data_IF_562625276597
#
_entry.id   IF_562625276597
#
_cell.length_a   1.000
_cell.length_b   1.000
_cell.length_c   1.000
_cell.angle_alpha   90.00
_cell.angle_beta   90.00
_cell.angle_gamma   90.00
#
_symmetry.space_group_name_H-M   'P 1'
#
loop_
_entity.id
_entity.type
_entity.pdbx_description
1 polymer ?
#
# COMPACT_ATOMS: atom_id res chain seq x y z
N UNK A 1 4.42 -2.86 11.11
CA UNK A 1 3.64 -1.80 9.69
C UNK A 1 2.70 -2.79 9.09
N UNK A 2 1.87 -2.47 8.48
CA UNK A 2 0.83 -3.28 7.76
C UNK A 2 0.88 -2.47 6.03
N UNK A 3 1.33 -2.71 4.97
CA UNK A 3 1.24 -1.86 4.39
C UNK A 3 -0.04 -2.05 2.88
N UNK A 4 -0.56 -1.50 2.11
CA UNK A 4 -1.56 -1.63 1.08
C UNK A 4 -1.39 -1.21 0.31
N UNK A 5 -1.39 -1.49 -0.82
CA UNK A 5 -1.32 -0.22 -2.27
C UNK A 5 -3.00 -0.32 -2.59
N UNK A 6 -3.37 0.96 -2.70
CA UNK A 6 -4.77 0.93 -3.36
C UNK A 6 -4.76 1.82 -4.98
N UNK A 7 -6.08 1.03 -5.72
CA UNK A 7 -5.82 1.07 -6.49
C UNK A 7 -7.71 1.24 -7.14
N UNK A 8 -7.76 1.88 -8.59
CA UNK A 8 -8.96 1.25 -9.00
C UNK A 8 -9.69 2.31 -10.13
N UNK A 9 -10.71 2.15 -10.60
CA UNK A 9 -11.17 2.53 -11.92
C UNK A 9 -11.58 4.09 -11.54
N UNK A 10 -11.56 5.14 -12.79
CA UNK A 10 -11.50 6.80 -12.75
C UNK A 10 -13.29 6.90 -12.32
N UNK A 11 -13.27 7.65 -11.30
CA UNK A 11 -14.81 7.81 -10.81
C UNK A 11 -15.27 6.08 -9.46
N UNK A 12 -14.58 5.65 -9.43
CA UNK A 12 -14.84 4.41 -8.25
C UNK A 12 -14.79 4.76 -6.83
N UNK A 13 -14.00 5.87 -6.66
CA UNK A 13 -14.05 6.99 -4.99
C UNK A 13 -12.96 6.04 -4.28
N UNK A 14 -12.04 6.05 -4.71
CA UNK A 14 -10.22 5.71 -3.91
C UNK A 14 -10.34 6.45 -3.05
N UNK A 15 -10.54 7.54 -3.45
CA UNK A 15 -10.25 8.88 -2.33
C UNK A 15 -11.09 8.84 -1.05
N UNK A 16 -12.46 8.26 -1.47
CA UNK A 16 -13.32 8.08 -0.36
C UNK A 16 -13.38 7.11 0.34
N UNK A 17 -12.55 5.84 -0.01
CA UNK A 17 -12.36 4.52 0.72
C UNK A 17 -11.11 5.24 1.08
N UNK A 18 -10.07 5.41 0.98
CA UNK A 18 -8.70 6.23 1.74
C UNK A 18 -9.22 7.08 3.00
N UNK A 19 -10.18 7.89 2.76
CA UNK A 19 -10.62 8.91 4.05
C UNK A 19 -11.28 8.23 4.86
N UNK A 20 -12.00 6.86 4.36
CA UNK A 20 -12.73 6.18 5.49
C UNK A 20 -11.85 4.95 6.37
N UNK A 21 -11.00 4.41 5.65
CA UNK A 21 -9.51 3.84 6.16
C UNK A 21 -8.85 4.83 6.92
N UNK A 22 -8.82 6.19 6.96
CA UNK A 22 -7.77 7.38 7.40
C UNK A 22 -8.82 7.82 9.04
N UNK A 23 -9.87 8.00 8.65
CA UNK A 23 -10.96 8.35 10.05
C UNK A 23 -10.87 6.98 10.92
N UNK A 24 -10.39 5.66 10.47
CA UNK A 24 -10.86 4.51 11.71
C UNK A 24 -9.41 4.07 11.61
N UNK A 25 -8.14 5.08 11.46
CA UNK A 25 -7.08 4.66 12.31
C UNK A 25 -6.29 4.47 11.44
N UNK A 26 -6.11 4.31 10.12
CA UNK A 26 -5.12 4.10 8.99
C UNK A 26 -4.37 5.23 8.54
N UNK A 27 -3.24 5.05 8.18
CA UNK A 27 -2.38 6.49 7.40
C UNK A 27 -2.61 6.21 6.27
N UNK A 28 -3.22 7.55 5.37
CA UNK A 28 -2.80 7.66 3.38
C UNK A 28 -1.69 8.23 3.72
N UNK A 29 -0.94 7.56 2.36
CA UNK A 29 -0.25 8.08 1.77
C UNK A 29 -0.74 8.51 -0.06
N UNK A 30 -0.94 9.87 -0.62
CA UNK A 30 -1.25 9.92 -2.06
C UNK A 30 -0.40 10.23 -2.84
N UNK A 31 -0.03 9.44 -3.68
CA UNK A 31 1.02 9.16 -4.30
C UNK A 31 0.66 10.49 -5.72
N UNK A 32 -0.53 11.02 -5.79
CA UNK A 32 -0.61 11.70 -6.39
C UNK A 32 -0.25 13.28 -6.01
N UNK A 33 -0.02 13.40 -4.71
CA UNK A 33 -0.05 14.16 -3.72
C UNK A 33 1.23 14.92 -4.08
N UNK A 34 2.19 13.61 -3.59
CA UNK A 34 3.66 13.21 -3.71
C UNK A 34 3.91 13.47 -4.84
N UNK A 35 3.59 13.46 -6.35
CA UNK A 35 3.90 14.05 -7.46
C UNK A 35 3.27 15.55 -7.43
N UNK A 36 2.72 15.97 -6.89
CA UNK A 36 2.55 17.70 -6.73
C UNK A 36 3.72 18.40 -6.01
N UNK A 37 4.12 17.88 -5.10
CA UNK A 37 5.42 18.13 -4.35
C UNK A 37 6.76 18.49 -5.29
N UNK A 38 6.60 16.88 -5.66
CA UNK A 38 7.52 17.12 -6.98
C UNK A 38 7.94 17.59 -7.86
N UNK A 39 6.77 18.40 -8.30
CA UNK A 39 7.27 19.34 -9.22
C UNK A 39 7.29 21.24 -9.02
N UNK A 40 7.36 20.98 -7.34
CA UNK A 40 8.23 22.43 -6.43
C UNK A 40 9.28 22.03 -6.76
N UNK A 41 10.05 20.74 -6.98
CA UNK A 41 11.45 20.65 -6.44
C UNK A 41 12.69 21.00 -7.53
N UNK A 42 13.63 21.46 -7.61
CA UNK A 42 14.40 21.28 -8.44
C UNK A 42 14.77 20.71 -9.45
N UNK A 43 15.29 19.69 -9.24
CA UNK A 43 15.62 18.36 -10.03
C UNK A 43 14.63 18.02 -11.30
N UNK A 44 13.33 17.85 -10.94
CA UNK A 44 11.68 17.63 -11.47
C UNK A 44 12.03 18.71 -12.30
N UNK A 45 12.08 19.67 -12.10
CA UNK A 45 11.86 21.21 -12.63
C UNK A 45 12.40 21.70 -13.87
N UNK A 46 14.24 21.66 -13.21
CA UNK A 46 14.99 22.04 -14.33
C UNK A 46 15.19 20.84 -15.33
N UNK A 47 14.73 19.40 -15.27
CA UNK A 47 14.45 18.24 -16.29
C UNK A 47 13.97 18.43 -17.04
N UNK A 48 12.71 18.82 -16.81
CA UNK A 48 11.49 19.25 -17.54
C UNK A 48 11.71 20.70 -18.71
N UNK A 49 12.30 21.71 -17.66
CA UNK A 49 12.42 22.90 -18.54
C UNK A 49 13.81 22.71 -19.37
N UNK A 50 14.82 21.76 -19.13
CA UNK A 50 15.47 21.54 -20.25
C UNK A 50 15.40 20.57 -21.48
N UNK A 51 14.12 19.93 -21.42
CA UNK A 51 13.19 19.02 -22.56
C UNK A 51 12.51 19.68 -23.21
N UNK A 52 11.48 21.00 -22.10
CA UNK A 52 10.49 21.70 -22.57
C UNK A 52 10.54 23.24 -23.03
N UNK A 53 11.32 23.87 -22.22
CA UNK A 53 11.90 25.38 -22.34
C UNK A 53 10.35 25.66 -21.25
N UNK A 54 10.63 27.64 -21.52
CA UNK A 54 9.81 27.96 -20.84
C UNK A 54 8.70 27.74 -21.06
N UNK A 55 7.90 27.02 -22.44
CA UNK A 55 6.31 26.98 -22.52
C UNK A 55 5.71 26.48 -21.56
N UNK A 56 6.58 25.67 -20.27
CA UNK A 56 5.90 24.64 -19.23
C UNK A 56 5.77 26.09 -18.01
N UNK A 57 5.99 27.31 -18.19
CA UNK A 57 6.36 28.14 -17.35
C UNK A 57 5.24 28.84 -17.05
N UNK A 58 4.17 28.92 -16.26
CA UNK A 58 3.08 30.03 -15.96
C UNK A 58 3.62 31.26 -15.60
N UNK A 59 2.90 32.20 -15.39
CA UNK A 59 3.19 33.64 -15.35
C UNK A 59 3.72 33.96 -14.35
N UNK A 60 3.62 33.28 -13.07
CA UNK A 60 3.90 33.25 -11.43
C UNK A 60 4.97 32.33 -11.35
N UNK A 61 6.11 32.04 -12.19
CA UNK A 61 7.25 30.84 -12.46
C UNK A 61 7.05 29.50 -12.14
N UNK A 62 5.48 29.11 -11.58
CA UNK A 62 5.14 28.11 -11.17
C UNK A 62 5.28 27.02 -12.72
N UNK A 63 4.94 25.77 -12.68
CA UNK A 63 4.83 25.15 -13.97
C UNK A 63 3.46 25.22 -14.15
N UNK A 64 3.24 25.03 -15.46
CA UNK A 64 2.04 25.37 -16.04
C UNK A 64 1.41 23.51 -16.81
N UNK A 65 1.27 23.12 -15.24
CA UNK A 65 0.80 21.43 -15.75
C UNK A 65 -0.55 21.30 -16.73
N UNK A 66 -1.32 22.33 -17.08
CA UNK A 66 -1.79 21.95 -17.94
C UNK A 66 -1.40 22.17 -19.98
N UNK A 67 -0.03 22.65 -19.37
CA UNK A 67 0.71 22.69 -20.87
C UNK A 67 1.53 21.01 -20.51
N UNK A 68 1.87 20.69 -19.96
CA UNK A 68 2.42 19.37 -19.44
C UNK A 68 1.70 18.24 -20.15
N UNK A 69 0.44 18.40 -19.17
CA UNK A 69 -0.81 17.41 -19.87
C UNK A 69 -0.59 17.30 -20.96
N UNK A 70 -0.61 18.78 -21.88
CA UNK A 70 -1.07 18.10 -23.56
C UNK A 70 0.28 17.79 -23.75
N UNK A 71 1.55 17.99 -23.56
CA UNK A 71 2.65 17.94 -24.21
C UNK A 71 2.60 16.38 -23.86
N UNK A 72 2.34 15.90 -23.01
CA UNK A 72 2.51 14.22 -22.65
C UNK A 72 1.23 13.45 -23.52
N UNK A 73 -0.13 13.99 -23.04
CA UNK A 73 -1.17 13.00 -24.34
C UNK A 73 -0.34 13.46 -25.57
N UNK A 74 0.07 13.97 -26.44
CA UNK A 74 0.18 14.62 -27.58
C UNK A 74 1.68 13.78 -28.05
N UNK A 75 2.41 12.88 -27.36
CA UNK A 75 3.61 12.04 -27.58
C UNK A 75 4.00 10.97 -26.40
N UNK A 76 4.12 9.75 -26.89
CA UNK A 76 4.15 8.38 -26.39
C UNK A 76 5.66 8.85 -25.77
N UNK A 77 6.62 9.55 -26.95
CA UNK A 77 7.85 9.35 -25.94
C UNK A 77 8.43 10.27 -25.12
N UNK A 78 7.66 11.39 -25.14
CA UNK A 78 7.32 12.34 -24.14
C UNK A 78 7.14 11.93 -22.96
N UNK A 79 5.71 11.11 -22.85
CA UNK A 79 5.16 10.60 -21.35
C UNK A 79 6.00 9.20 -21.25
N UNK A 80 6.85 8.79 -21.95
CA UNK A 80 7.20 7.87 -21.38
C UNK A 80 8.99 8.33 -21.02
N UNK A 81 9.60 9.53 -21.44
CA UNK A 81 10.51 10.34 -20.65
C UNK A 81 9.87 10.36 -19.27
N UNK A 82 9.07 11.47 -18.83
CA UNK A 82 8.59 12.01 -17.59
C UNK A 82 8.01 10.92 -16.82
N UNK A 83 7.50 9.77 -17.24
CA UNK A 83 7.29 8.82 -16.12
C UNK A 83 8.44 7.97 -15.91
N UNK A 84 9.85 7.82 -16.63
CA UNK A 84 10.85 6.83 -16.33
C UNK A 84 11.75 8.30 -15.49
N UNK A 85 11.89 9.79 -15.25
CA UNK A 85 12.16 10.16 -13.88
C UNK A 85 11.26 10.01 -12.60
N UNK A 86 9.97 10.37 -13.07
CA UNK A 86 9.19 10.43 -11.99
C UNK A 86 8.63 9.49 -11.26
N UNK A 87 8.49 7.94 -11.58
CA UNK A 87 8.13 6.56 -11.04
C UNK A 87 9.02 6.34 -10.46
N UNK A 88 10.58 6.57 -10.42
CA UNK A 88 11.67 6.66 -9.45
C UNK A 88 11.67 7.49 -8.16
N UNK A 89 11.41 8.49 -8.69
CA UNK A 89 11.37 9.68 -7.47
C UNK A 89 9.86 9.80 -6.64
N UNK A 90 8.76 9.12 -7.02
CA UNK A 90 7.75 8.82 -6.59
C UNK A 90 7.94 7.82 -5.94
N UNK A 91 8.65 6.30 -5.96
CA UNK A 91 8.74 5.50 -5.36
C UNK A 91 9.64 5.84 -4.27
N UNK A 92 10.95 6.37 -4.39
CA UNK A 92 11.99 7.11 -3.46
C UNK A 92 10.78 7.87 -2.23
N UNK A 93 10.38 8.45 -2.34
CA UNK A 93 9.38 9.59 -1.78
C UNK A 93 8.22 8.74 -0.56
N UNK A 94 7.84 7.52 -1.38
CA UNK A 94 6.68 6.70 -0.68
C UNK A 94 7.63 6.14 0.58
N UNK A 95 8.67 5.18 0.02
CA UNK A 95 9.37 4.46 0.64
C UNK A 95 10.05 5.44 1.71
N UNK A 96 10.59 6.74 1.39
CA UNK A 96 10.87 7.27 2.61
C UNK A 96 9.96 7.98 3.83
N UNK A 97 8.78 7.98 3.14
CA UNK A 97 7.41 8.20 4.22
C UNK A 97 6.89 6.74 5.34
N UNK A 98 7.41 5.73 4.43
CA UNK A 98 6.73 4.07 5.07
C UNK A 98 7.61 4.11 5.66
N UNK A 99 8.96 4.34 6.13
CA UNK A 99 10.27 3.99 6.97
C UNK A 99 9.89 5.03 7.92
N UNK A 100 9.01 6.09 8.30
CA UNK A 100 8.46 6.92 9.60
C UNK A 100 7.36 6.40 10.02
N UNK A 101 6.33 5.50 9.59
CA UNK A 101 5.08 5.13 9.74
C UNK A 101 5.18 3.57 10.91
N UNK A 102 4.13 3.64 11.61
CA UNK A 102 3.12 2.27 11.87
C UNK A 102 1.83 1.47 11.58
N UNK A 103 1.82 0.83 12.30
CA UNK A 103 0.17 0.06 12.19
C UNK A 103 -0.16 0.21 10.53
N UNK A 104 -0.88 0.28 10.22
CA UNK A 104 -1.92 0.01 8.74
C UNK A 104 -1.75 1.39 8.24
N UNK A 105 -1.07 1.00 6.68
CA UNK A 105 -0.49 2.23 5.96
C UNK A 105 -1.39 2.15 4.58
N UNK A 106 -2.10 2.92 3.92
CA UNK A 106 -2.38 2.58 2.97
C UNK A 106 -1.60 3.62 2.16
N UNK A 107 -1.20 3.05 0.50
CA UNK A 107 -0.60 4.07 -0.19
C UNK A 107 -1.89 4.33 -1.56
N UNK A 108 -2.41 5.34 -2.16
CA UNK A 108 -3.22 5.48 -2.79
C UNK A 108 -2.57 5.92 -4.09
N UNK A 109 -2.48 5.02 -5.00
CA UNK A 109 -1.57 5.08 -6.55
C UNK A 109 -1.98 4.53 -7.56
N UNK A 110 -2.73 5.44 -8.53
CA UNK A 110 -3.81 5.57 -9.23
C UNK A 110 -3.57 4.02 -10.66
N UNK A 111 -2.21 3.77 -10.89
CA UNK A 111 -1.67 3.03 -11.92
C UNK A 111 -0.51 2.06 -11.74
N UNK A 112 -1.06 1.71 -9.90
CA UNK A 112 -0.30 0.56 -9.12
C UNK A 112 -0.30 -0.73 -10.01
N UNK A 113 -1.20 -1.17 -10.93
CA UNK A 113 -1.31 -2.71 -11.90
C UNK A 113 -0.62 -2.33 -12.83
N UNK A 114 -0.31 -1.08 -13.75
CA UNK A 114 0.01 -0.97 -14.80
C UNK A 114 1.93 -1.29 -14.93
N UNK A 115 2.56 -1.43 -13.90
CA UNK A 115 3.38 -1.91 -13.82
C UNK A 115 3.96 -2.72 -12.85
N UNK A 116 4.91 -3.63 -13.14
CA UNK A 116 5.47 -4.64 -12.01
C UNK A 116 5.00 -4.23 -10.54
N UNK A 117 4.44 -4.94 -9.74
CA UNK A 117 4.40 -4.54 -8.17
C UNK A 117 5.49 -3.87 -7.76
N UNK A 118 5.73 -2.88 -7.12
CA UNK A 118 6.85 -2.76 -5.99
C UNK A 118 6.76 -3.75 -5.06
N UNK A 119 7.67 -3.67 -3.86
CA UNK A 119 8.15 -4.45 -2.82
C UNK A 119 7.53 -4.05 -1.90
N UNK A 120 7.25 -2.66 -1.28
CA UNK A 120 6.74 -2.18 -0.34
C UNK A 120 4.78 -2.58 0.20
N UNK A 121 3.93 -3.10 -0.67
CA UNK A 121 2.92 -3.08 -0.17
C UNK A 121 2.65 -4.94 0.23
N UNK A 122 2.35 -5.11 1.47
CA UNK A 122 1.98 -6.55 1.78
C UNK A 122 0.82 -7.56 1.30
N UNK A 123 -0.43 -6.05 1.11
CA UNK A 123 -1.09 -6.95 0.02
C UNK A 123 -2.15 -5.51 -1.03
N UNK A 124 -2.76 -5.88 -1.71
CA UNK A 124 -3.74 -4.57 -2.77
C UNK A 124 -4.89 -4.37 -2.84
N UNK A 125 -6.13 -3.13 -2.68
CA UNK A 125 -6.72 -3.00 -2.72
C UNK A 125 -7.40 -3.12 -3.70
N UNK A 126 -8.30 -3.13 -5.25
CA UNK A 126 -9.06 -2.68 -6.04
C UNK A 126 -10.51 -1.89 -5.34
N UNK A 127 -10.25 -0.86 -6.23
CA UNK A 127 -11.66 0.10 -5.95
C UNK A 127 -12.86 0.04 -7.11
N UNK A 128 -13.39 -0.50 -7.17
CA UNK A 128 -14.60 -1.01 -8.18
C UNK A 128 -15.61 -0.09 -8.21
N UNK A 129 -15.94 -0.02 -9.59
CA UNK A 129 -17.77 0.62 -9.68
C UNK A 129 -18.43 0.00 -10.23
N UNK A 130 -19.65 0.10 -10.66
CA UNK A 130 -20.45 -0.02 -11.92
C UNK A 130 -20.10 1.53 -13.13
N UNK A 131 -20.05 1.05 -14.14
CA UNK A 131 -20.12 2.54 -15.15
C UNK A 131 -20.81 3.26 -15.09
N UNK A 132 -22.15 2.72 -14.42
CA UNK A 132 -23.01 4.22 -14.11
C UNK A 132 -22.47 4.64 -13.15
N UNK A 133 -22.69 4.49 -11.93
CA UNK A 133 -22.28 4.68 -10.93
C UNK A 133 -20.89 5.78 -10.87
N UNK A 134 -20.04 5.32 -11.83
CA UNK A 134 -18.55 5.60 -12.35
C UNK A 134 -19.27 7.35 -13.10
N UNK A 135 -20.09 6.93 -14.05
CA UNK A 135 -20.66 8.15 -14.84
C UNK A 135 -20.96 9.17 -14.33
N UNK A 136 -21.97 8.65 -13.19
CA UNK A 136 -22.55 9.87 -12.52
C UNK A 136 -21.34 10.28 -11.80
N UNK A 137 -20.54 9.95 -11.03
CA UNK A 137 -19.53 10.74 -9.99
C UNK A 137 -18.60 11.38 -11.18
N UNK A 138 -18.36 10.98 -12.47
CA UNK A 138 -17.11 11.76 -13.14
C UNK A 138 -18.32 13.04 -13.79
N UNK A 139 -19.37 13.07 -14.19
CA UNK A 139 -20.40 13.70 -14.53
C UNK A 139 -20.01 14.95 -13.56
N UNK A 140 -19.80 15.04 -12.29
CA UNK A 140 -19.39 16.10 -11.12
C UNK A 140 -18.41 16.51 -11.60
N UNK A 141 -17.46 15.94 -11.99
CA UNK A 141 -16.27 16.50 -12.47
C UNK A 141 -15.64 17.11 -13.44
N UNK A 142 -16.89 17.37 -14.40
CA UNK A 142 -16.85 17.88 -15.95
C UNK A 142 -15.73 16.68 -17.23
N UNK A 143 -15.71 15.34 -16.06
CA UNK A 143 -15.42 14.72 -17.31
C UNK A 143 -16.44 13.63 -18.40
N UNK A 144 -16.55 13.81 -19.16
CA UNK A 144 -17.56 13.05 -20.45
C UNK A 144 -17.55 11.90 -19.94
N UNK A 145 -18.06 10.98 -21.01
CA UNK A 145 -17.55 9.03 -21.04
C UNK A 145 -16.33 9.21 -22.38
N UNK A 146 -16.29 9.69 -23.07
CA UNK A 146 -15.77 9.72 -24.26
C UNK A 146 -13.85 10.10 -23.58
N UNK A 147 -13.73 11.13 -22.44
CA UNK A 147 -12.38 11.46 -21.81
C UNK A 147 -12.17 10.50 -21.06
N UNK A 148 -13.20 9.50 -20.28
CA UNK A 148 -13.27 8.50 -19.61
C UNK A 148 -12.77 7.08 -20.27
N UNK A 149 -13.08 7.03 -21.51
CA UNK A 149 -12.97 6.10 -22.18
C UNK A 149 -11.49 5.99 -22.99
N UNK A 150 -11.16 7.39 -23.17
CA UNK A 150 -9.86 7.75 -23.78
C UNK A 150 -8.59 7.18 -22.52
N UNK A 151 -9.10 7.78 -21.17
CA UNK A 151 -7.98 7.49 -20.04
C UNK A 151 -8.15 5.92 -20.18
N UNK A 152 -8.98 5.32 -19.72
CA UNK A 152 -9.13 3.57 -19.79
C UNK A 152 -8.33 2.94 -20.49
N UNK A 153 -8.30 3.33 -22.31
CA UNK A 153 -7.93 2.72 -22.91
C UNK A 153 -6.44 2.72 -22.88
N UNK A 154 -5.50 3.14 -21.96
CA UNK A 154 -4.18 3.06 -22.17
C UNK A 154 -3.92 2.26 -20.75
N UNK A 155 -4.61 2.16 -19.38
CA UNK A 155 -4.86 1.50 -18.46
C UNK A 155 -5.05 -0.40 -19.52
N UNK A 156 -4.39 -1.45 -18.28
CA UNK A 156 -4.83 -2.65 -18.42
C UNK A 156 -6.22 -2.65 -18.04
N UNK A 157 -7.02 -3.95 -18.77
CA UNK A 157 -8.54 -4.42 -18.47
C UNK A 157 -8.81 -4.06 -17.03
N UNK A 158 -10.18 -3.88 -16.69
CA UNK A 158 -10.45 -3.65 -15.27
C UNK A 158 -10.58 -5.18 -14.68
N UNK A 159 -11.29 -5.70 -15.32
CA UNK A 159 -11.13 -7.40 -15.21
C UNK A 159 -9.68 -8.10 -14.63
N UNK A 160 -8.47 -7.49 -15.19
CA UNK A 160 -7.06 -8.08 -15.08
C UNK A 160 -6.84 -7.59 -13.94
N UNK A 161 -6.76 -6.21 -13.40
CA UNK A 161 -6.63 -5.32 -12.45
C UNK A 161 -7.43 -5.75 -11.03
N UNK A 162 -8.69 -6.87 -11.11
CA UNK A 162 -9.23 -7.01 -10.37
C UNK A 162 -8.52 -8.40 -9.72
N UNK A 163 -8.61 -9.38 -10.78
CA UNK A 163 -7.88 -10.55 -10.72
C UNK A 163 -6.30 -10.42 -10.08
N UNK A 164 -5.84 -9.47 -10.26
CA UNK A 164 -4.31 -9.37 -9.89
C UNK A 164 -4.55 -8.45 -8.15
N UNK A 165 -5.48 -8.43 -7.48
CA UNK A 165 -5.58 -7.33 -6.78
C UNK A 165 -6.00 -8.80 -5.10
N UNK A 166 -5.35 -8.51 -4.37
CA UNK A 166 -5.79 -9.19 -3.09
C UNK A 166 -7.39 -9.17 -2.62
N UNK A 167 -7.94 -7.40 -2.75
CA UNK A 167 -8.90 -7.38 -1.82
C UNK A 167 -9.56 -6.53 -2.80
N UNK A 168 -10.83 -6.70 -3.36
CA UNK A 168 -12.13 -5.24 -3.91
C UNK A 168 -12.82 -5.36 -3.29
N UNK A 169 -13.02 -3.56 -2.71
CA UNK A 169 -13.77 -3.34 -2.77
C UNK A 169 -15.25 -2.20 -4.06
N UNK A 170 -16.49 -3.31 -4.03
CA UNK A 170 -17.05 -2.48 -4.39
C UNK A 170 -18.22 -1.34 -4.02
N UNK A 171 -17.60 -0.25 -4.81
CA UNK A 171 -18.83 0.69 -4.41
C UNK A 171 -19.49 1.52 -5.00
N UNK A 172 -21.21 0.87 -5.27
CA UNK A 172 -22.14 0.97 -6.00
C UNK A 172 -22.97 1.65 -5.39
N UNK A 173 -22.93 1.30 -3.62
CA UNK A 173 -24.16 1.42 -2.97
C UNK A 173 -23.87 2.79 -2.52
N UNK A 174 -24.93 2.78 -1.15
CA UNK A 174 -25.00 4.26 -0.60
C UNK A 174 -23.81 4.87 0.31
N UNK A 175 -23.33 5.56 0.59
CA UNK A 175 -22.21 6.16 0.63
C UNK A 175 -22.03 5.40 2.35
N UNK A 176 -22.78 5.09 3.20
CA UNK A 176 -23.03 4.66 4.53
C UNK A 176 -22.80 2.79 4.70
N UNK A 177 -23.03 2.36 4.01
CA UNK A 177 -22.81 0.96 3.45
C UNK A 177 -21.31 1.25 3.26
N UNK A 178 -20.66 1.99 2.10
CA UNK A 178 -19.09 1.70 1.99
C UNK A 178 -18.47 2.40 3.61
N UNK A 179 -19.05 3.09 4.42
CA UNK A 179 -18.31 3.51 5.66
C UNK A 179 -18.33 2.36 6.42
N UNK A 180 -19.22 1.52 6.73
CA UNK A 180 -19.43 0.29 7.23
C UNK A 180 -18.56 -0.81 6.90
N UNK A 181 -18.59 -1.07 5.59
CA UNK A 181 -17.53 -2.17 5.24
C UNK A 181 -16.29 -1.56 5.22
N UNK A 182 -15.60 -0.72 5.12
CA UNK A 182 -14.19 0.27 5.51
C UNK A 182 -13.88 -0.19 6.56
N UNK A 183 -14.82 0.15 7.15
CA UNK A 183 -14.65 0.03 9.19
C UNK A 183 -14.49 -1.13 9.05
N UNK A 184 -15.36 -2.22 8.91
CA UNK A 184 -15.12 -3.18 9.69
C UNK A 184 -13.70 -3.96 9.00
N UNK A 185 -13.47 -3.59 7.83
CA UNK A 185 -12.31 -4.05 7.04
C UNK A 185 -10.61 -3.64 7.83
N UNK A 186 -11.02 -2.25 8.07
CA UNK A 186 -9.62 -1.49 9.05
C UNK A 186 -9.87 -2.25 9.99
N UNK A 187 -10.74 -2.79 10.86
CA UNK A 187 -10.63 -2.98 12.26
C UNK A 187 -9.70 -4.33 11.97
N UNK A 188 -10.64 -5.51 11.29
CA UNK A 188 -9.75 -6.41 10.92
C UNK A 188 -8.12 -6.43 10.32
N UNK A 189 -7.80 -5.41 9.51
CA UNK A 189 -6.28 -5.13 9.35
C UNK A 189 -5.40 -4.44 9.86
N UNK A 190 -6.03 -3.51 11.26
CA UNK A 190 -5.52 -2.86 12.34
C UNK A 190 -5.07 -4.06 13.53
N UNK A 191 -6.10 -5.27 13.32
CA UNK A 191 -5.66 -6.49 14.09
C UNK A 191 -4.68 -6.91 13.57
N UNK A 192 -4.91 -7.68 12.13
CA UNK A 192 -3.51 -7.93 11.52
C UNK A 192 -2.00 -7.00 11.69
N UNK A 193 -2.02 -6.11 11.50
CA UNK A 193 -0.92 -4.85 11.68
C UNK A 193 -0.56 -5.05 12.72
N UNK A 194 -1.01 -4.99 13.67
CA UNK A 194 -0.27 -5.87 15.24
C UNK A 194 0.03 -7.00 15.27
N UNK A 195 -0.05 -7.98 14.43
CA UNK A 195 0.47 -9.22 14.54
C UNK A 195 1.72 -9.71 14.23
N UNK A 196 2.64 -10.06 14.54
CA UNK A 196 4.02 -10.03 14.68
C UNK A 196 4.33 -11.81 14.13
N UNK A 197 5.17 -12.32 13.43
CA UNK A 197 5.46 -13.71 13.32
C UNK A 197 7.63 -13.82 13.29
N UNK A 198 7.06 -14.84 14.60
CA UNK A 198 8.90 -14.98 15.25
C UNK A 198 8.85 -16.47 14.50
N UNK A 199 10.41 -16.49 14.83
CA UNK A 199 11.15 -17.81 14.94
C UNK A 199 11.72 -18.11 16.23
N UNK A 200 11.85 -19.03 17.00
CA UNK A 200 13.21 -19.55 17.85
C UNK A 200 13.71 -20.78 17.88
N UNK A 201 14.59 -20.98 18.01
CA UNK A 201 15.58 -22.12 17.44
C UNK A 201 16.25 -22.98 18.67
N UNK A 202 15.81 -23.97 19.30
CA UNK A 202 16.66 -24.52 20.47
C UNK A 202 17.20 -25.50 20.72
N UNK A 203 18.57 -25.79 21.25
CA UNK A 203 19.83 -27.01 21.21
C UNK A 203 19.10 -28.13 21.48
N UNK A 204 17.26 -28.25 22.16
CA UNK A 204 16.35 -29.35 22.37
C UNK A 204 15.34 -29.51 21.99
N UNK A 205 14.74 -30.71 21.89
CA UNK A 205 12.85 -30.53 21.70
C UNK A 205 12.62 -30.34 23.48
N UNK A 206 12.72 -30.51 24.65
CA UNK A 206 12.55 -30.41 25.37
C UNK A 206 12.54 -28.65 25.96
N UNK A 207 13.51 -28.04 25.46
CA UNK A 207 13.47 -26.72 25.87
C UNK A 207 12.42 -25.98 24.66
N UNK A 208 12.58 -26.68 23.64
CA UNK A 208 11.47 -26.20 22.60
C UNK A 208 9.94 -26.17 22.81
N UNK A 209 9.85 -27.39 23.63
CA UNK A 209 8.60 -27.86 24.25
C UNK A 209 7.84 -26.65 25.64
N UNK A 210 8.78 -26.59 26.29
CA UNK A 210 8.93 -25.80 27.20
C UNK A 210 8.32 -24.06 26.78
N UNK A 211 9.16 -23.71 25.42
CA UNK A 211 8.98 -22.23 25.27
C UNK A 211 7.48 -22.60 24.37
N UNK A 212 7.28 -23.36 23.80
CA UNK A 212 5.74 -23.59 23.24
C UNK A 212 4.43 -23.64 24.57
N UNK A 213 4.89 -24.67 25.72
CA UNK A 213 3.90 -24.22 26.63
C UNK A 213 4.01 -23.32 27.24
N UNK A 214 5.12 -22.35 27.61
CA UNK A 214 4.85 -21.32 28.07
C UNK A 214 4.10 -20.06 27.22
N UNK A 215 4.01 -20.11 25.95
CA UNK A 215 3.28 -19.60 25.05
C UNK A 215 1.94 -19.90 25.27
N UNK A 216 1.67 -20.56 25.53
CA UNK A 216 0.04 -21.66 25.18
C UNK A 216 -0.57 -20.85 26.98
N UNK A 217 0.45 -21.37 27.93
CA UNK A 217 -0.09 -20.96 29.07
C UNK A 217 -0.70 -19.14 28.98
N UNK A 218 0.16 -18.76 28.96
CA UNK A 218 -0.04 -17.09 29.28
C UNK A 218 -0.78 -16.29 27.79
N UNK A 219 -1.15 -17.42 26.82
CA UNK A 219 -1.92 -16.97 25.73
C UNK A 219 -1.33 -16.05 25.39
N UNK A 220 -0.07 -15.81 25.14
CA UNK A 220 0.49 -14.68 24.29
C UNK A 220 0.83 -15.09 22.43
N UNK A 221 0.50 -16.45 22.31
CA UNK A 221 0.53 -16.94 20.71
C UNK A 221 -0.88 -17.24 20.30
N UNK A 222 -1.16 -16.56 19.03
CA UNK A 222 -2.03 -16.88 18.31
C UNK A 222 -1.96 -18.26 17.62
N UNK A 223 -0.72 -18.63 16.99
CA UNK A 223 -0.63 -19.68 16.58
C UNK A 223 0.82 -20.37 16.54
N UNK A 224 1.32 -21.62 16.96
CA UNK A 224 2.45 -22.16 17.14
C UNK A 224 2.53 -23.52 15.64
N UNK A 225 4.05 -23.41 15.68
CA UNK A 225 4.30 -24.44 14.61
C UNK A 225 5.78 -25.31 15.63
N UNK A 226 6.11 -26.37 15.21
CA UNK A 226 7.06 -27.26 15.77
C UNK A 226 7.34 -27.73 14.79
N UNK A 227 9.30 -27.57 14.43
CA UNK A 227 9.64 -27.97 12.67
C UNK A 227 11.26 -29.19 13.95
N UNK A 228 11.11 -29.94 13.76
CA UNK A 228 12.72 -31.10 14.47
C UNK A 228 13.65 -30.88 12.97
N UNK A 229 14.83 -30.49 13.73
CA UNK A 229 16.11 -30.46 12.33
C UNK A 229 16.39 -31.94 13.11
N UNK A 230 17.39 -32.56 11.96
CA UNK A 230 18.33 -33.41 11.56
C UNK A 230 19.72 -33.77 12.99
N UNK A 231 20.00 -32.35 13.22
CA UNK A 231 21.22 -32.15 14.43
C UNK A 231 20.20 -32.22 15.66
N UNK A 232 19.14 -32.74 16.07
CA UNK A 232 18.56 -32.69 17.34
C UNK A 232 18.06 -31.36 17.82
N UNK A 233 18.25 -30.18 17.29
CA UNK A 233 17.60 -28.75 17.55
C UNK A 233 16.33 -28.96 17.01
N UNK A 234 15.44 -27.95 17.96
CA UNK A 234 13.84 -27.99 17.53
C UNK A 234 13.89 -26.43 17.38
N UNK A 235 13.19 -25.75 16.27
CA UNK A 235 12.12 -25.00 16.27
C UNK A 235 10.95 -24.60 16.47
N UNK A 236 10.30 -23.14 16.88
CA UNK A 236 8.62 -23.21 17.23
C UNK A 236 8.75 -21.82 16.75
N UNK A 237 7.99 -21.92 15.64
CA UNK A 237 7.43 -20.70 14.94
C UNK A 237 5.97 -20.87 15.50
N UNK A 238 5.85 -18.80 15.60
CA UNK A 238 4.63 -18.34 16.40
C UNK A 238 4.14 -17.35 15.92
N UNK A 239 3.11 -17.01 16.03
CA UNK A 239 2.47 -15.78 15.64
C UNK A 239 2.11 -15.10 16.88
N UNK A 240 1.74 -13.65 16.82
CA UNK A 240 1.74 -13.08 18.41
C UNK A 240 1.24 -11.73 18.31
N UNK A 241 1.30 -11.07 18.75
CA UNK A 241 0.12 -9.54 19.02
C UNK A 241 2.46 -8.70 19.37
N UNK A 242 2.26 -7.62 18.80
CA UNK A 242 3.29 -6.77 19.23
C UNK A 242 3.49 -6.21 20.19
N UNK A 243 2.42 -6.09 21.39
CA UNK A 243 2.39 -6.05 22.47
C UNK A 243 2.96 -7.12 23.75
N UNK A 244 3.31 -8.60 22.68
CA UNK A 244 3.42 -9.57 23.53
C UNK A 244 5.42 -9.90 23.06
N UNK A 245 6.00 -9.05 22.45
CA UNK A 245 7.21 -9.74 21.85
C UNK A 245 7.85 -9.37 23.20
N UNK A 246 7.93 -8.06 23.91
CA UNK A 246 9.02 -8.28 24.80
C UNK A 246 8.93 -9.18 26.09
N UNK A 247 8.25 -10.20 26.29
CA UNK A 247 7.48 -11.12 27.15
C UNK A 247 7.59 -12.27 26.71
N UNK A 248 7.73 -12.48 25.18
CA UNK A 248 8.46 -14.03 24.37
C UNK A 248 9.93 -13.61 24.45
N UNK A 249 10.34 -12.43 24.20
CA UNK A 249 11.73 -12.87 24.47
C UNK A 249 12.50 -12.83 25.31
N UNK A 250 12.01 -12.49 26.99
CA UNK A 250 12.29 -12.72 27.98
C UNK A 250 12.27 -14.31 28.48
N UNK A 251 10.94 -15.23 27.80
CA UNK A 251 10.77 -16.80 27.88
C UNK A 251 11.96 -17.13 27.37
N UNK A 252 11.98 -16.61 26.15
CA UNK A 252 13.12 -17.61 25.13
C UNK A 252 14.42 -17.23 25.75
N UNK A 253 15.36 -16.19 26.11
CA UNK A 253 16.31 -16.02 27.07
C UNK A 253 16.30 -16.74 28.18
N UNK A 254 15.34 -16.85 28.97
CA UNK A 254 14.83 -18.03 30.05
C UNK A 254 15.55 -19.13 29.42
N UNK A 255 15.62 -19.62 28.11
CA UNK A 255 15.61 -20.85 27.60
C UNK A 255 16.80 -21.09 26.96
N UNK A 256 17.94 -20.03 26.77
CA UNK A 256 19.31 -19.92 26.14
C UNK A 256 18.70 -19.63 24.65
N UNK A 257 17.90 -19.14 24.04
CA UNK A 257 17.91 -18.72 22.81
C UNK A 257 17.31 -17.47 22.68
N UNK A 258 17.49 -16.93 21.61
CA UNK A 258 16.72 -15.60 20.69
C UNK A 258 15.76 -15.61 19.89
N UNK A 259 14.53 -14.65 19.81
CA UNK A 259 13.71 -15.26 18.65
C UNK A 259 14.45 -14.02 17.53
N UNK A 260 14.32 -14.53 16.31
CA UNK A 260 13.97 -14.14 15.31
C UNK A 260 12.75 -13.62 14.63
N UNK A 261 12.68 -12.22 14.08
CA UNK A 261 11.11 -11.61 14.00
C UNK A 261 11.48 -11.59 12.83
N UNK A 262 9.88 -12.03 11.56
CA UNK A 262 9.86 -12.07 10.60
C UNK A 262 10.25 -10.84 9.84
N UNK A 263 10.06 -9.63 10.34
CA UNK A 263 9.61 -8.09 9.84
C UNK A 263 10.57 -7.44 10.60
N UNK A 264 11.76 -8.02 11.32
CA UNK A 264 13.09 -7.17 11.63
C UNK A 264 14.30 -6.99 10.47
#
# INVERSE_FOLDING_TARGET
MFTLGVAGDVGAGKSSVCRFFERNGATVIDADAIVHELWERKPLLDAARSRWGERIAAPDGAVDRREVARILFASEGEYAWLCGILHPMVRREIEARLSKLDGLVLVEVPLLFESPLPCWPDGTIYVSASREARGRRNAFRGLDEAEIQRRESFLLPRKEKMERADLVIENDGALDHLETTVRDLTDTLLSLAGIVSGESVFGSEERAGSFETALQTENIATALSRKRFSDGRAGVSFVTEERSLRRIEEIAQGLDTRCLWANS
#
